data_IF_712783680369
#
_entry.id   IF_712783680369
#
_cell.length_a   1.000
_cell.length_b   1.000
_cell.length_c   1.000
_cell.angle_alpha   90.00
_cell.angle_beta   90.00
_cell.angle_gamma   90.00
#
_symmetry.space_group_name_H-M   'P 1'
#
loop_
_entity.id
_entity.type
_entity.pdbx_description
1 polymer ?
#
# COMPACT_ATOMS: atom_id res chain seq x y z
N UNK A 1 46.52 5.56 64.21
CA UNK A 1 46.02 7.10 63.88
C UNK A 1 46.65 7.42 62.73
N UNK A 2 47.67 6.90 61.44
CA UNK A 2 47.80 7.17 60.33
C UNK A 2 47.23 6.28 59.34
N UNK A 3 47.02 4.72 59.68
CA UNK A 3 46.30 4.28 59.21
C UNK A 3 44.83 4.46 59.14
N UNK A 4 44.25 5.01 60.17
CA UNK A 4 42.17 5.27 60.09
C UNK A 4 42.59 6.83 58.51
N UNK A 5 43.65 7.52 58.89
CA UNK A 5 43.19 8.63 57.86
C UNK A 5 43.38 8.33 56.43
N UNK A 6 43.98 7.11 56.28
CA UNK A 6 44.07 6.61 54.82
C UNK A 6 43.43 5.85 54.39
N UNK A 7 42.35 5.15 55.38
CA UNK A 7 41.41 4.40 55.08
C UNK A 7 40.19 5.61 54.91
N UNK A 8 39.87 6.60 55.40
CA UNK A 8 38.89 7.61 55.76
C UNK A 8 39.15 8.19 54.04
N UNK A 9 40.55 8.77 54.04
CA UNK A 9 40.89 9.52 52.69
C UNK A 9 40.42 8.62 51.40
N UNK A 10 41.05 6.91 51.43
CA UNK A 10 40.46 5.66 50.39
C UNK A 10 38.89 6.15 50.36
N UNK A 11 37.96 6.03 51.63
CA UNK A 11 36.50 5.65 51.44
C UNK A 11 35.92 7.34 50.78
N UNK A 12 36.69 8.42 50.95
CA UNK A 12 36.41 9.47 50.20
C UNK A 12 36.67 9.87 48.55
N UNK A 13 37.70 9.06 48.11
CA UNK A 13 38.00 8.48 46.97
C UNK A 13 36.80 7.97 46.27
N UNK A 14 36.71 6.95 47.23
CA UNK A 14 35.29 5.97 46.72
C UNK A 14 34.20 6.51 45.93
N UNK A 15 33.90 7.54 47.37
CA UNK A 15 32.44 7.88 47.40
C UNK A 15 32.50 9.05 45.78
N UNK A 16 33.47 9.80 45.74
CA UNK A 16 33.92 10.66 44.57
C UNK A 16 33.32 10.06 43.11
N UNK A 17 34.42 9.10 43.47
CA UNK A 17 34.50 8.15 42.08
C UNK A 17 33.45 7.19 41.66
N UNK A 18 32.11 7.12 42.78
CA UNK A 18 30.89 6.45 42.49
C UNK A 18 29.68 7.80 41.92
N UNK A 19 30.51 8.90 42.44
CA UNK A 19 29.33 10.20 42.17
C UNK A 19 29.78 10.38 40.76
N UNK A 20 30.87 10.53 39.97
CA UNK A 20 31.04 10.42 38.50
C UNK A 20 30.83 9.74 38.05
N UNK A 21 31.00 8.39 38.61
CA UNK A 21 30.53 7.53 37.66
C UNK A 21 28.73 7.38 37.84
N UNK A 22 27.75 7.94 38.73
CA UNK A 22 26.61 8.12 38.32
C UNK A 22 26.07 9.18 37.36
N UNK A 23 27.29 10.14 37.75
CA UNK A 23 26.87 11.20 36.38
C UNK A 23 26.84 11.14 35.19
N UNK A 24 28.37 10.21 34.91
CA UNK A 24 28.49 9.36 33.33
C UNK A 24 27.61 8.26 32.91
N UNK A 25 26.85 7.60 33.73
CA UNK A 25 25.69 7.04 34.10
C UNK A 25 24.29 7.85 33.98
N UNK A 26 24.23 8.81 34.18
CA UNK A 26 22.86 10.09 33.43
C UNK A 26 23.14 10.46 32.16
N UNK A 27 24.36 10.70 31.62
CA UNK A 27 24.55 11.68 30.76
C UNK A 27 24.24 10.42 29.40
N UNK A 28 25.04 9.06 29.74
CA UNK A 28 24.46 7.87 28.75
C UNK A 28 23.55 7.81 28.73
N UNK A 29 22.32 7.34 29.83
CA UNK A 29 21.21 7.67 29.36
C UNK A 29 19.92 8.27 29.46
N UNK A 30 20.63 9.75 28.89
CA UNK A 30 20.11 10.73 28.42
C UNK A 30 20.27 11.25 26.77
N UNK A 31 21.63 10.29 26.47
CA UNK A 31 21.93 10.15 25.07
C UNK A 31 21.58 8.65 24.43
N UNK A 32 20.87 7.74 25.21
CA UNK A 32 19.63 6.37 24.94
C UNK A 32 18.88 7.30 24.64
N UNK A 33 18.23 8.04 25.85
CA UNK A 33 16.98 8.42 25.61
C UNK A 33 16.80 9.37 24.06
N UNK A 34 17.78 10.28 23.78
CA UNK A 34 17.97 10.92 22.53
C UNK A 34 18.03 10.18 21.58
N UNK A 35 18.73 9.41 21.32
CA UNK A 35 19.34 7.79 20.19
C UNK A 35 17.51 7.83 20.24
N UNK A 36 16.93 7.23 21.10
CA UNK A 36 15.63 6.74 21.04
C UNK A 36 14.56 7.45 20.68
N UNK A 37 14.18 8.41 20.77
CA UNK A 37 13.39 9.63 20.14
C UNK A 37 13.63 9.80 19.26
N UNK A 38 15.02 10.03 18.52
CA UNK A 38 15.43 9.85 17.13
C UNK A 38 14.31 9.16 16.25
N UNK A 39 14.53 7.83 16.85
CA UNK A 39 14.60 6.75 16.15
C UNK A 39 13.09 6.44 16.12
N UNK A 40 12.33 7.21 17.43
CA UNK A 40 11.00 7.07 16.78
C UNK A 40 10.32 8.49 16.16
N UNK A 41 10.85 9.20 16.20
CA UNK A 41 10.80 10.47 15.05
C UNK A 41 10.60 10.08 13.71
N UNK A 42 11.48 9.22 13.49
CA UNK A 42 11.94 8.93 11.86
C UNK A 42 10.96 7.70 11.48
N UNK A 43 11.08 7.18 12.74
CA UNK A 43 9.96 5.57 12.23
C UNK A 43 8.29 6.57 12.21
N UNK A 44 8.21 7.71 12.77
CA UNK A 44 6.94 8.01 12.57
C UNK A 44 6.77 8.71 10.82
N UNK A 45 7.78 9.82 10.64
CA UNK A 45 7.81 9.95 10.02
C UNK A 45 7.92 9.01 8.66
N UNK A 46 8.69 7.83 8.55
CA UNK A 46 8.54 6.81 7.69
C UNK A 46 7.03 6.02 7.36
N UNK A 47 6.32 6.23 8.58
CA UNK A 47 4.94 5.98 8.67
C UNK A 47 4.23 6.51 7.84
N UNK A 48 4.07 7.90 8.10
CA UNK A 48 3.52 9.24 7.27
C UNK A 48 3.56 9.07 5.86
N UNK A 49 5.30 8.35 5.42
CA UNK A 49 5.51 8.83 4.04
C UNK A 49 5.08 7.29 3.41
N UNK A 50 5.30 6.23 3.94
CA UNK A 50 4.27 4.98 3.99
C UNK A 50 3.15 4.75 3.57
N UNK A 51 2.07 5.77 4.28
CA UNK A 51 0.50 5.80 4.23
C UNK A 51 -0.11 6.88 3.14
N UNK A 52 0.81 7.84 2.99
CA UNK A 52 0.61 8.69 1.61
C UNK A 52 0.90 7.90 0.77
N UNK A 53 2.08 7.52 0.54
CA UNK A 53 2.73 6.48 -0.75
C UNK A 53 1.00 5.45 -1.03
N UNK A 54 0.63 4.36 -0.06
CA UNK A 54 -0.14 3.65 -0.23
C UNK A 54 -1.96 4.46 -0.56
N UNK A 55 -1.68 5.63 -0.16
CA UNK A 55 -3.29 6.48 -0.71
C UNK A 55 -3.07 6.57 -2.56
N UNK A 56 -1.70 7.35 -2.34
CA UNK A 56 -1.85 7.53 -3.66
C UNK A 56 -1.69 6.66 -4.85
N UNK A 57 -0.93 4.88 -4.41
CA UNK A 57 -1.20 3.91 -4.98
C UNK A 57 -2.68 3.58 -4.93
N UNK A 58 -3.57 3.51 -4.35
CA UNK A 58 -5.17 3.38 -4.38
C UNK A 58 -5.59 3.93 -4.80
N UNK A 59 -5.68 5.34 -5.07
CA UNK A 59 -6.02 6.33 -6.05
C UNK A 59 -5.47 6.20 -7.65
N UNK A 60 -4.06 6.02 -8.10
CA UNK A 60 -4.36 5.44 -9.45
C UNK A 60 -4.47 4.32 -9.66
N UNK A 61 -4.75 3.12 -8.64
CA UNK A 61 -5.39 2.35 -9.02
C UNK A 61 -6.55 2.38 -9.74
N UNK A 62 -7.63 3.70 -8.84
CA UNK A 62 -8.79 3.32 -8.90
C UNK A 62 -8.88 4.61 -10.08
N UNK A 63 -8.10 5.29 -10.94
CA UNK A 63 -8.28 5.98 -11.86
C UNK A 63 -7.56 4.99 -13.05
N UNK A 64 -7.09 3.90 -13.22
CA UNK A 64 -6.65 2.91 -13.90
C UNK A 64 -7.49 1.76 -14.31
N UNK A 65 -8.93 1.68 -12.90
CA UNK A 65 -9.61 0.72 -13.10
C UNK A 65 -11.25 1.40 -12.98
N UNK A 66 -11.51 2.40 -12.88
CA UNK A 66 -12.70 2.99 -12.98
C UNK A 66 -13.43 3.69 -13.36
N UNK A 67 -13.35 2.77 -14.47
CA UNK A 67 -14.72 3.08 -15.01
C UNK A 67 -15.25 1.68 -16.21
N UNK A 68 -14.89 0.32 -15.84
CA UNK A 68 -15.34 -0.63 -16.64
C UNK A 68 -16.14 -1.50 -15.50
N UNK A 69 -17.84 -1.06 -15.77
CA UNK A 69 -18.83 -2.28 -15.77
C UNK A 69 -18.04 -3.70 -16.51
N UNK A 70 -16.93 -3.89 -16.57
CA UNK A 70 -16.37 -4.35 -17.72
C UNK A 70 -16.25 -5.85 -17.15
N UNK A 71 -16.72 -7.37 -18.14
CA UNK A 71 -17.31 -8.30 -18.35
C UNK A 71 -14.96 -8.82 -18.00
N UNK A 72 -14.76 -9.55 -17.56
CA UNK A 72 -13.64 -10.29 -17.33
C UNK A 72 -14.05 -10.85 -19.14
N UNK A 73 -12.51 -10.72 -19.73
CA UNK A 73 -12.09 -11.55 -20.81
C UNK A 73 -12.37 -12.46 -20.50
N UNK A 74 -12.88 -13.49 -21.41
CA UNK A 74 -13.25 -15.42 -20.38
C UNK A 74 -11.91 -15.87 -21.61
N UNK A 75 -11.10 -15.42 -21.86
CA UNK A 75 -9.82 -16.30 -22.70
C UNK A 75 -8.29 -16.03 -21.49
N UNK A 76 -8.51 -14.75 -20.57
CA UNK A 76 -7.31 -14.24 -19.95
C UNK A 76 -7.61 -13.58 -18.87
N UNK A 77 -8.86 -13.41 -18.77
CA UNK A 77 -9.07 -12.72 -17.73
C UNK A 77 -9.03 -11.12 -17.29
N UNK A 78 -8.30 -10.40 -18.46
CA UNK A 78 -8.25 -9.49 -18.32
C UNK A 78 -9.83 -7.96 -18.13
N UNK A 79 -9.89 -7.23 -17.77
CA UNK A 79 -11.02 -6.72 -17.76
C UNK A 79 -11.45 -5.92 -18.75
N UNK A 80 -12.64 -5.95 -19.91
CA UNK A 80 -12.68 -5.52 -21.17
C UNK A 80 -14.26 -4.35 -20.92
N UNK A 81 -14.30 -3.56 -21.50
CA UNK A 81 -15.54 -2.92 -21.33
C UNK A 81 -16.50 -3.33 -22.61
N UNK A 82 -17.70 -3.25 -22.37
CA UNK A 82 -18.77 -4.01 -23.12
C UNK A 82 -19.36 -3.66 -24.74
N UNK A 83 -17.98 -2.61 -25.05
CA UNK A 83 -17.87 -1.77 -26.18
C UNK A 83 -16.89 -2.39 -26.68
N UNK A 84 -16.49 -3.26 -26.47
CA UNK A 84 -14.42 -3.94 -27.06
C UNK A 84 -15.13 -5.15 -27.87
N UNK A 85 -14.69 -5.11 -28.94
CA UNK A 85 -14.84 -6.08 -29.96
C UNK A 85 -13.84 -7.40 -29.80
N UNK A 86 -12.85 -6.64 -29.11
CA UNK A 86 -11.29 -7.58 -28.81
C UNK A 86 -10.53 -7.19 -27.56
N UNK A 87 -10.08 -8.53 -26.68
CA UNK A 87 -9.12 -8.11 -25.80
C UNK A 87 -8.20 -7.26 -26.23
N UNK A 88 -7.36 -6.27 -25.47
CA UNK A 88 -6.81 -5.54 -25.74
C UNK A 88 -5.09 -6.42 -25.10
N UNK A 89 -5.25 -7.38 -24.36
CA UNK A 89 -4.47 -7.78 -23.59
C UNK A 89 -3.63 -9.06 -24.56
N UNK A 90 -5.20 -9.98 -24.94
CA UNK A 90 -4.62 -11.40 -25.58
C UNK A 90 -5.02 -11.28 -27.09
N UNK A 91 -6.06 -10.44 -27.39
CA UNK A 91 -6.49 -10.28 -29.05
C UNK A 91 -7.53 -11.32 -28.96
N UNK A 92 -8.30 -11.82 -28.32
CA UNK A 92 -9.21 -12.69 -28.26
C UNK A 92 -11.16 -11.86 -28.39
N UNK A 93 -11.49 -12.50 -29.50
CA UNK A 93 -12.98 -11.69 -30.05
C UNK A 93 -13.50 -12.02 -28.55
N UNK A 94 -14.51 -10.56 -28.27
CA UNK A 94 -15.22 -10.72 -27.09
C UNK A 94 -16.67 -10.36 -27.96
N UNK A 95 -17.56 -10.78 -26.83
CA UNK A 95 -19.21 -11.08 -27.25
C UNK A 95 -19.77 -9.90 -26.99
N UNK A 96 -19.93 -9.27 -28.24
CA UNK A 96 -20.52 -7.69 -28.54
C UNK A 96 -22.14 -8.07 -28.51
N UNK A 97 -22.43 -7.75 -27.49
CA UNK A 97 -24.39 -7.30 -27.75
C UNK A 97 -24.58 -6.45 -28.75
N UNK A 98 -25.46 -6.80 -29.86
CA UNK A 98 -25.76 -5.91 -30.90
C UNK A 98 -27.54 -5.84 -30.22
N UNK A 99 -28.17 -4.85 -30.15
CA UNK A 99 -30.02 -4.66 -30.65
C UNK A 99 -30.41 -4.80 -31.80
N UNK A 100 -31.33 -5.58 -32.02
CA UNK A 100 -32.07 -5.60 -33.30
C UNK A 100 -32.91 -4.70 -33.62
N UNK A 101 -32.89 -4.03 -34.82
CA UNK A 101 -32.97 -2.44 -35.40
C UNK A 101 -34.71 -2.59 -35.56
N UNK A 102 -35.27 -3.73 -35.22
CA UNK A 102 -36.65 -3.79 -35.60
C UNK A 102 -37.22 -3.68 -34.33
N UNK A 103 -36.99 -4.66 -33.30
CA UNK A 103 -37.82 -5.18 -32.09
C UNK A 103 -37.28 -4.43 -30.90
N UNK A 104 -35.77 -3.79 -31.20
CA UNK A 104 -35.18 -3.52 -29.49
C UNK A 104 -34.56 -4.86 -29.04
N UNK A 105 -34.82 -5.69 -29.50
CA UNK A 105 -34.12 -7.19 -28.68
C UNK A 105 -32.55 -7.04 -28.76
N UNK A 106 -32.05 -7.77 -27.18
CA UNK A 106 -30.46 -7.73 -27.36
C UNK A 106 -30.24 -9.23 -27.76
N UNK A 107 -29.48 -9.16 -29.09
CA UNK A 107 -28.87 -10.43 -29.73
C UNK A 107 -27.39 -10.69 -29.57
N UNK A 108 -26.88 -11.62 -29.70
CA UNK A 108 -25.29 -11.46 -29.90
C UNK A 108 -24.59 -11.48 -31.30
N UNK A 109 -23.34 -10.88 -31.69
CA UNK A 109 -22.87 -10.92 -32.71
C UNK A 109 -22.87 -12.14 -33.83
N UNK A 110 -23.22 -13.31 -33.05
CA UNK A 110 -23.28 -14.62 -34.07
C UNK A 110 -24.44 -14.90 -34.73
N UNK A 111 -25.33 -14.03 -34.57
CA UNK A 111 -26.94 -14.40 -34.79
C UNK A 111 -27.03 -13.53 -35.99
N UNK A 112 -27.73 -14.44 -37.02
CA UNK A 112 -27.96 -13.87 -38.67
C UNK A 112 -29.12 -13.33 -38.50
N UNK A 113 -29.97 -13.86 -37.39
CA UNK A 113 -31.70 -13.67 -37.40
C UNK A 113 -31.42 -12.98 -36.13
N UNK A 114 -32.84 -12.35 -35.99
CA UNK A 114 -33.29 -11.73 -34.42
C UNK A 114 -34.41 -12.79 -33.70
N UNK A 115 -34.24 -13.61 -33.05
CA UNK A 115 -34.70 -14.87 -32.38
C UNK A 115 -36.10 -14.54 -31.64
N UNK A 116 -36.45 -13.46 -31.53
CA UNK A 116 -37.62 -12.55 -31.04
C UNK A 116 -38.77 -12.13 -32.02
N UNK A 117 -38.24 -11.15 -33.32
CA UNK A 117 -39.03 -10.95 -34.58
C UNK A 117 -38.40 -11.37 -35.63
N UNK A 118 -37.69 -12.80 -35.85
CA UNK A 118 -37.20 -12.77 -37.06
C UNK A 118 -36.49 -12.33 -38.01
N UNK A 119 -36.52 -10.68 -37.71
CA UNK A 119 -35.72 -9.65 -38.81
C UNK A 119 -34.27 -10.31 -39.17
N UNK A 120 -33.58 -10.30 -40.29
CA UNK A 120 -32.32 -10.63 -40.85
C UNK A 120 -31.38 -9.44 -40.08
N UNK A 121 -30.53 -9.88 -39.01
CA UNK A 121 -29.21 -8.94 -38.34
C UNK A 121 -28.02 -9.22 -39.29
N UNK A 122 -27.72 -8.23 -40.47
CA UNK A 122 -27.20 -7.87 -41.65
C UNK A 122 -26.38 -6.85 -40.93
#
# INVERSE_FOLDING_TARGET
MQQYEAVKASRTAIENANAELARIQQLIADEEAARQAEKERKAAEAATLRAARAAELAAKANSFFGKGTGKACPACGNAVTADMAFCNKCGAKLPVQKTCPNCGNVVTDDMAFCNKCGTKLS
#
